data_IF_061146625927
#
_entry.id   IF_061146625927
#
_cell.length_a   1.000
_cell.length_b   1.000
_cell.length_c   1.000
_cell.angle_alpha   90.00
_cell.angle_beta   90.00
_cell.angle_gamma   90.00
#
_symmetry.space_group_name_H-M   'P 1'
#
loop_
_entity.id
_entity.type
_entity.pdbx_description
1 polymer ?
#
# COMPACT_ATOMS: atom_id res chain seq x y z
N UNK A 1 9.99 12.34 8.49
CA UNK A 1 9.29 11.38 8.09
C UNK A 1 9.53 10.20 8.11
N UNK A 2 9.14 9.15 9.31
CA UNK A 2 9.50 7.59 9.18
C UNK A 2 8.43 6.73 7.79
N UNK A 3 9.09 6.22 6.62
CA UNK A 3 8.66 5.93 5.92
C UNK A 3 9.82 4.47 5.63
N UNK A 4 9.13 3.17 4.86
CA UNK A 4 9.93 2.10 4.69
C UNK A 4 8.99 1.10 4.92
N UNK A 5 10.11 -0.07 4.57
CA UNK A 5 9.54 -1.52 4.39
C UNK A 5 10.21 -2.39 5.50
N UNK A 6 9.48 -2.93 6.07
CA UNK A 6 9.74 -3.84 7.60
C UNK A 6 9.79 -5.37 7.20
N UNK A 7 10.50 -6.10 7.18
CA UNK A 7 10.18 -7.78 6.79
C UNK A 7 9.75 -8.16 8.09
N UNK A 8 8.46 -8.45 8.12
CA UNK A 8 7.80 -8.88 9.78
C UNK A 8 7.96 -10.32 10.28
N UNK A 9 8.35 -11.57 9.05
CA UNK A 9 8.43 -12.66 9.09
C UNK A 9 10.08 -13.28 9.24
N UNK A 10 11.03 -12.41 9.16
CA UNK A 10 12.26 -13.03 9.13
C UNK A 10 13.51 -12.83 10.13
N UNK A 11 13.27 -13.55 11.15
CA UNK A 11 14.45 -13.66 12.60
C UNK A 11 14.57 -14.87 12.57
N UNK A 12 14.50 -15.02 13.95
CA UNK A 12 15.21 -15.92 15.04
C UNK A 12 14.40 -16.16 15.92
N UNK A 13 14.13 -17.47 16.32
CA UNK A 13 13.14 -18.55 17.63
C UNK A 13 13.95 -18.55 18.63
N UNK A 14 13.81 -17.55 19.65
CA UNK A 14 14.40 -17.64 20.90
C UNK A 14 13.82 -17.77 21.88
N UNK A 15 14.06 -18.36 23.28
CA UNK A 15 13.71 -18.74 24.15
C UNK A 15 12.68 -17.34 25.10
N UNK A 16 13.27 -16.39 24.58
CA UNK A 16 12.52 -15.07 24.78
C UNK A 16 11.55 -14.18 23.90
N UNK A 17 11.10 -15.47 22.41
CA UNK A 17 10.15 -14.83 21.32
C UNK A 17 11.13 -14.84 20.18
N UNK A 18 10.04 -14.10 19.28
CA UNK A 18 10.59 -14.07 17.60
C UNK A 18 11.55 -12.85 18.06
N UNK A 19 12.66 -12.74 17.67
CA UNK A 19 13.79 -11.42 17.00
C UNK A 19 13.86 -11.45 15.53
N UNK A 20 13.67 -10.61 15.34
CA UNK A 20 13.83 -10.15 13.69
C UNK A 20 14.95 -9.87 13.24
N UNK A 21 15.46 -10.34 12.41
CA UNK A 21 16.83 -9.90 12.10
C UNK A 21 17.14 -10.01 10.23
N UNK A 22 17.25 -8.39 10.03
CA UNK A 22 17.57 -7.62 8.97
C UNK A 22 17.59 -5.95 8.88
N UNK A 23 18.18 -5.67 7.98
CA UNK A 23 17.16 -4.33 7.41
C UNK A 23 17.11 -4.33 5.92
N UNK A 24 15.83 -3.38 5.64
CA UNK A 24 15.67 -3.59 3.93
C UNK A 24 16.35 -2.13 3.02
N UNK A 25 17.05 -2.20 2.17
CA UNK A 25 17.82 -0.87 1.84
C UNK A 25 16.70 -0.13 1.65
N UNK A 26 17.12 1.49 1.88
CA UNK A 26 16.56 2.48 1.71
C UNK A 26 16.10 2.91 0.13
N UNK A 27 14.95 3.38 -0.18
CA UNK A 27 14.98 4.14 -1.42
C UNK A 27 15.79 4.76 -2.16
N UNK A 28 16.37 4.78 -3.75
CA UNK A 28 17.31 5.98 -3.63
C UNK A 28 16.67 7.66 -3.43
N UNK A 29 17.91 8.39 -3.42
CA UNK A 29 17.38 9.75 -3.23
C UNK A 29 16.57 10.57 -3.89
N UNK A 30 16.70 10.00 -5.65
CA UNK A 30 15.92 10.61 -6.87
C UNK A 30 14.90 10.79 -5.89
N UNK A 31 13.92 9.05 -5.75
CA UNK A 31 12.73 8.74 -6.00
C UNK A 31 12.47 9.32 -4.53
N UNK A 32 12.59 9.60 -3.37
CA UNK A 32 12.99 10.23 -1.56
C UNK A 32 12.94 11.78 -2.46
N UNK A 33 13.45 12.51 -3.09
CA UNK A 33 13.41 14.13 -3.58
C UNK A 33 11.94 14.31 -4.27
N UNK A 34 11.65 13.54 -5.21
CA UNK A 34 10.21 13.32 -6.04
C UNK A 34 9.19 13.34 -4.91
N UNK A 35 9.37 12.27 -3.91
CA UNK A 35 8.42 12.40 -3.30
C UNK A 35 8.09 13.40 -1.90
N UNK A 36 9.31 14.03 -1.70
CA UNK A 36 9.11 15.35 -0.84
C UNK A 36 8.45 16.08 -1.44
N UNK A 37 8.64 16.64 -2.95
CA UNK A 37 8.16 17.50 -3.56
C UNK A 37 6.71 17.40 -3.73
N UNK A 38 6.09 16.02 -4.04
CA UNK A 38 4.76 15.83 -4.40
C UNK A 38 4.13 15.95 -2.69
N UNK A 39 5.12 15.60 -1.94
CA UNK A 39 4.21 15.68 -0.30
C UNK A 39 4.02 17.43 -0.25
N UNK A 40 4.48 18.48 -0.28
CA UNK A 40 4.64 19.39 -0.57
C UNK A 40 4.12 20.11 -0.84
N UNK A 41 3.36 19.98 -2.28
CA UNK A 41 2.22 20.09 -3.48
C UNK A 41 0.96 19.93 -2.42
N UNK A 42 1.34 18.74 -1.93
CA UNK A 42 -0.26 18.02 -1.05
C UNK A 42 -0.65 19.20 0.10
N UNK A 43 0.47 19.62 0.92
CA UNK A 43 0.36 20.85 2.42
C UNK A 43 -0.79 21.63 1.25
N UNK A 44 0.01 22.20 0.54
CA UNK A 44 -0.98 23.42 -0.04
C UNK A 44 -1.87 23.31 -0.84
N UNK A 45 -2.59 22.15 -0.85
CA UNK A 45 -3.56 22.24 -1.60
C UNK A 45 -4.28 21.93 -2.78
N UNK A 46 -2.85 21.95 -3.55
CA UNK A 46 -2.91 21.86 -4.79
C UNK A 46 -3.29 19.89 -4.67
N UNK A 47 -4.27 19.68 -6.12
CA UNK A 47 -5.22 18.22 -5.97
C UNK A 47 -4.05 17.47 -6.51
N UNK A 48 -2.83 17.70 -6.81
CA UNK A 48 -1.74 17.00 -7.53
C UNK A 48 -2.27 16.43 -8.93
N UNK A 49 -1.62 16.08 -9.76
CA UNK A 49 -2.07 15.53 -10.74
C UNK A 49 -2.94 14.34 -11.15
N UNK A 50 -2.81 13.46 -9.28
CA UNK A 50 -3.63 12.32 -9.64
C UNK A 50 -5.18 12.17 -9.32
N UNK A 51 -6.20 13.33 -8.97
CA UNK A 51 -7.53 13.45 -9.41
C UNK A 51 -7.90 13.79 -11.11
N UNK A 52 -6.53 14.17 -12.00
CA UNK A 52 -7.00 14.39 -13.17
C UNK A 52 -6.72 13.32 -13.88
N UNK A 53 -5.61 12.27 -13.58
CA UNK A 53 -5.26 11.03 -13.80
C UNK A 53 -6.12 10.14 -14.01
N UNK A 54 -6.97 10.23 -12.88
CA UNK A 54 -7.46 8.69 -12.40
C UNK A 54 -8.97 9.28 -13.33
N UNK A 55 -9.30 10.62 -13.68
CA UNK A 55 -10.43 11.00 -14.34
C UNK A 55 -10.20 10.85 -15.95
N UNK A 56 -8.56 10.44 -15.98
CA UNK A 56 -8.38 10.13 -17.56
C UNK A 56 -8.75 9.29 -18.18
N UNK A 57 -8.57 8.26 -16.65
CA UNK A 57 -8.50 6.72 -17.00
C UNK A 57 -10.43 6.48 -16.86
N UNK A 58 -11.14 7.06 -15.98
CA UNK A 58 -12.66 6.85 -16.11
C UNK A 58 -12.94 7.13 -17.41
N UNK A 59 -12.51 8.11 -18.01
CA UNK A 59 -12.98 8.48 -19.18
C UNK A 59 -12.59 7.55 -19.79
N UNK A 60 -11.03 7.08 -20.21
CA UNK A 60 -10.69 5.84 -21.22
C UNK A 60 -11.39 4.55 -21.22
N UNK A 61 -12.25 4.33 -19.93
CA UNK A 61 -12.42 3.10 -19.47
C UNK A 61 -14.55 3.19 -18.75
N UNK A 62 -14.98 3.81 -19.80
CA UNK A 62 -16.31 4.01 -19.26
C UNK A 62 -16.68 2.52 -18.56
N UNK A 63 -16.82 1.49 -19.00
CA UNK A 63 -17.23 -0.10 -18.70
C UNK A 63 -16.51 0.14 -17.70
N UNK A 64 -15.44 0.05 -16.99
CA UNK A 64 -14.75 -0.26 -15.80
C UNK A 64 -15.00 0.94 -14.35
N UNK A 65 -15.33 2.07 -15.00
CA UNK A 65 -15.72 3.73 -14.22
C UNK A 65 -16.11 2.44 -12.73
N UNK A 66 -17.10 1.87 -12.16
CA UNK A 66 -17.44 1.57 -11.59
C UNK A 66 -16.67 0.14 -9.90
N UNK A 67 -15.65 -0.27 -11.10
CA UNK A 67 -14.77 -1.12 -10.52
C UNK A 67 -14.14 0.09 -9.64
N UNK A 68 -13.44 0.72 -10.51
CA UNK A 68 -12.39 1.94 -10.04
C UNK A 68 -12.59 3.56 -9.37
N UNK A 69 -13.91 3.29 -9.13
CA UNK A 69 -14.45 4.59 -8.35
C UNK A 69 -14.81 3.97 -7.09
N UNK A 70 -14.25 4.89 -5.82
CA UNK A 70 -14.58 4.27 -4.46
C UNK A 70 -16.46 4.34 -3.98
N UNK A 71 -16.61 3.58 -3.32
CA UNK A 71 -17.90 3.28 -3.25
C UNK A 71 -18.00 3.29 -1.84
N UNK A 72 -18.27 4.23 -0.85
CA UNK A 72 -18.87 3.85 0.73
C UNK A 72 -19.71 2.88 0.90
N UNK A 73 -20.70 2.55 0.22
CA UNK A 73 -21.26 1.55 0.71
C UNK A 73 -20.58 -0.23 0.73
N UNK A 74 -19.54 -0.59 -0.25
CA UNK A 74 -18.83 -1.50 -0.19
C UNK A 74 -17.54 -1.01 0.59
N UNK A 75 -17.36 -0.41 1.41
CA UNK A 75 -16.18 0.02 2.43
C UNK A 75 -16.69 -0.17 3.93
N UNK A 76 -16.84 -1.82 3.77
CA UNK A 76 -17.11 -2.40 5.30
C UNK A 76 -16.00 -2.83 5.78
N UNK A 77 -15.72 -2.19 7.10
CA UNK A 77 -14.87 -2.67 8.03
C UNK A 77 -15.41 -3.26 9.09
N UNK A 78 -15.27 -4.32 9.90
CA UNK A 78 -15.24 -5.22 10.88
C UNK A 78 -14.83 -5.22 11.94
N UNK A 79 -15.03 -5.62 13.38
CA UNK A 79 -14.30 -5.52 14.70
C UNK A 79 -13.46 -6.17 14.36
N UNK A 80 -11.94 -6.27 14.59
CA UNK A 80 -11.11 -7.15 15.02
C UNK A 80 -10.96 -8.64 14.82
N UNK A 81 -11.65 -8.82 16.34
CA UNK A 81 -11.72 -10.03 16.42
C UNK A 81 -12.87 -10.61 16.24
N UNK A 82 -13.85 -10.51 15.34
CA UNK A 82 -14.64 -10.96 14.36
C UNK A 82 -13.91 -11.85 13.07
N UNK A 83 -14.53 -13.17 13.12
CA UNK A 83 -14.07 -13.81 11.70
C UNK A 83 -15.12 -13.87 10.79
N UNK A 84 -14.79 -13.62 9.38
CA UNK A 84 -15.54 -13.98 8.47
C UNK A 84 -15.76 -15.89 8.28
N UNK A 85 -16.97 -15.89 8.21
CA UNK A 85 -18.03 -17.15 8.08
C UNK A 85 -16.99 -18.18 7.93
N UNK A 86 -16.41 -19.45 8.00
CA UNK A 86 -15.80 -20.12 7.61
C UNK A 86 -17.13 -20.86 6.19
N UNK A 87 -16.43 -20.73 4.78
CA UNK A 87 -16.85 -21.68 3.83
C UNK A 87 -17.54 -20.25 2.81
N UNK A 88 -17.37 -19.25 3.04
CA UNK A 88 -18.07 -17.95 2.55
C UNK A 88 -16.85 -17.13 1.55
N UNK A 89 -17.02 -16.73 0.80
CA UNK A 89 -16.78 -15.91 -0.11
C UNK A 89 -16.82 -14.58 -0.22
N UNK A 90 -18.31 -13.95 0.21
CA UNK A 90 -18.19 -12.93 0.82
C UNK A 90 -18.81 -12.45 1.69
N UNK A 91 -18.96 -11.20 2.27
CA UNK A 91 -19.28 -10.34 3.52
C UNK A 91 -20.76 -10.58 3.33
N UNK A 92 -21.63 -10.95 3.01
CA UNK A 92 -23.02 -10.95 3.04
C UNK A 92 -23.58 -11.59 3.79
N UNK A 93 -23.07 -13.08 4.50
CA UNK A 93 -23.14 -13.58 5.79
C UNK A 93 -22.53 -12.98 7.15
N UNK A 94 -22.21 -11.55 6.93
CA UNK A 94 -21.71 -11.55 8.04
C UNK A 94 -22.38 -10.49 8.97
N UNK A 95 -22.40 -10.31 9.97
CA UNK A 95 -23.18 -9.67 11.28
C UNK A 95 -22.49 -8.13 11.08
N UNK A 96 -24.06 -7.39 10.56
CA UNK A 96 -24.02 -5.62 10.47
C UNK A 96 -23.33 -5.24 11.76
N UNK A 97 -24.16 -6.11 13.14
CA UNK A 97 -23.66 -5.56 14.58
C UNK A 97 -22.37 -5.59 14.69
N UNK A 98 -21.18 -5.87 14.08
CA UNK A 98 -20.00 -6.31 14.13
C UNK A 98 -19.62 -5.46 13.35
N UNK A 99 -19.90 -4.32 12.31
CA UNK A 99 -19.27 -3.37 11.57
C UNK A 99 -18.88 -2.03 12.66
N UNK A 100 -17.51 -1.82 12.52
CA UNK A 100 -16.77 -0.88 12.84
C UNK A 100 -17.39 0.73 12.70
N UNK A 101 -18.14 1.25 13.83
CA UNK A 101 -18.33 2.47 13.49
C UNK A 101 -17.22 3.41 12.75
N UNK A 102 -17.03 4.26 11.59
CA UNK A 102 -16.51 5.18 11.43
C UNK A 102 -17.24 6.96 10.92
N UNK A 103 -15.81 7.47 11.31
CA UNK A 103 -16.01 8.58 10.57
C UNK A 103 -16.67 8.88 9.03
N UNK A 104 -17.51 9.51 8.22
CA UNK A 104 -17.72 9.54 6.63
C UNK A 104 -16.67 10.74 6.15
N UNK A 105 -15.80 9.61 5.39
CA UNK A 105 -15.25 10.18 4.73
C UNK A 105 -15.55 11.79 3.99
N UNK A 106 -14.30 12.56 4.09
CA UNK A 106 -14.92 14.03 3.48
C UNK A 106 -15.16 13.92 1.76
N UNK A 107 -14.38 12.97 1.27
CA UNK A 107 -14.72 13.06 -0.27
C UNK A 107 -14.66 11.37 -0.81
N UNK A 108 -14.73 11.64 -2.55
CA UNK A 108 -14.45 9.75 -3.19
C UNK A 108 -12.44 9.96 -3.31
N UNK A 109 -12.13 10.57 -3.56
CA UNK A 109 -10.52 10.63 -4.05
C UNK A 109 -9.87 10.44 -3.13
N UNK A 110 -8.57 9.49 -3.86
CA UNK A 110 -7.85 8.67 -3.03
C UNK A 110 -6.76 9.40 -1.68
N UNK A 111 -6.98 8.74 -0.77
CA UNK A 111 -5.92 9.54 0.53
C UNK A 111 -4.39 8.98 0.64
N UNK A 112 -3.87 9.30 0.45
CA UNK A 112 -2.32 9.22 0.55
C UNK A 112 -1.42 9.02 1.97
N UNK A 113 -0.94 8.01 2.17
CA UNK A 113 -0.53 7.96 3.62
C UNK A 113 1.28 7.43 3.33
N UNK A 114 2.11 8.24 3.96
CA UNK A 114 2.99 7.96 3.93
C UNK A 114 3.80 6.85 5.45
N UNK A 115 4.04 6.34 5.80
CA UNK A 115 4.83 5.35 6.58
C UNK A 115 5.35 4.08 6.37
N UNK A 116 4.81 2.90 7.32
CA UNK A 116 6.13 1.69 7.30
C UNK A 116 5.15 1.12 6.61
N UNK A 117 5.67 -0.07 5.94
CA UNK A 117 5.00 -1.45 5.06
C UNK A 117 5.15 -2.79 5.72
N UNK A 118 4.47 -3.36 5.79
CA UNK A 118 4.78 -4.44 6.97
C UNK A 118 5.13 -5.33 5.31
N UNK A 119 6.16 -6.52 5.45
CA UNK A 119 6.34 -7.14 4.53
C UNK A 119 6.82 -8.65 4.87
N UNK A 120 6.26 -10.34 4.25
CA UNK A 120 6.07 -11.33 4.51
C UNK A 120 5.88 -12.13 4.05
N UNK A 121 6.17 -13.25 4.10
CA UNK A 121 5.54 -14.69 2.91
C UNK A 121 4.02 -14.85 3.51
N UNK A 122 3.35 -14.69 4.00
CA UNK A 122 1.88 -14.81 4.84
C UNK A 122 1.36 -14.10 4.39
N UNK A 123 -0.23 -14.35 4.00
CA UNK A 123 -1.46 -13.37 3.68
C UNK A 123 -1.53 -12.80 5.07
N UNK A 124 -1.31 -11.67 5.63
CA UNK A 124 -2.24 -11.63 6.81
C UNK A 124 -3.75 -11.44 6.48
N UNK A 125 -4.65 -12.22 7.54
CA UNK A 125 -6.04 -12.46 7.84
C UNK A 125 -6.49 -12.30 9.33
N UNK A 126 -5.78 -11.58 9.72
CA UNK A 126 -5.94 -12.44 11.24
C UNK A 126 -5.92 -10.75 12.12
N UNK A 127 -7.10 -9.85 12.25
CA UNK A 127 -7.53 -8.74 12.81
C UNK A 127 -6.54 -7.98 13.90
N UNK A 128 -6.73 -9.40 14.69
CA UNK A 128 -5.87 -9.15 16.11
C UNK A 128 -4.60 -8.89 16.11
N UNK A 129 -4.32 -9.86 15.16
CA UNK A 129 -2.54 -9.48 14.80
C UNK A 129 -2.31 -8.90 14.16
N UNK A 130 -2.89 -8.27 13.18
CA UNK A 130 -2.64 -6.79 12.58
C UNK A 130 -2.85 -5.25 13.45
N UNK A 131 -3.54 -5.22 14.38
CA UNK A 131 -3.82 -4.66 15.66
C UNK A 131 -2.52 -4.29 16.40
N UNK A 132 -1.94 -5.84 16.45
CA UNK A 132 -0.54 -5.72 16.95
C UNK A 132 0.16 -5.57 16.66
N UNK A 133 0.51 -5.77 15.04
CA UNK A 133 1.69 -5.33 14.60
C UNK A 133 1.25 -3.85 14.00
N UNK A 134 0.66 -3.06 14.28
CA UNK A 134 0.60 -2.21 14.18
C UNK A 134 1.19 -1.49 15.47
N UNK A 135 0.43 -1.51 16.50
CA UNK A 135 0.80 -1.25 17.89
C UNK A 135 2.33 -1.65 18.17
N UNK A 136 2.98 -2.57 17.70
CA UNK A 136 4.49 -2.46 17.96
C UNK A 136 5.54 -2.24 17.06
N UNK A 137 4.58 -1.44 15.73
CA UNK A 137 5.73 -1.22 14.69
C UNK A 137 5.28 -0.10 13.89
N UNK A 138 3.99 0.22 14.07
CA UNK A 138 3.33 1.43 13.31
C UNK A 138 3.34 0.63 11.59
N UNK A 139 3.17 -0.05 11.03
CA UNK A 139 2.99 -0.42 9.81
C UNK A 139 1.60 -0.22 9.37
N UNK A 140 1.36 0.33 8.26
CA UNK A 140 0.11 0.89 7.93
C UNK A 140 -0.62 -0.15 7.19
N UNK A 141 0.23 -0.93 6.42
CA UNK A 141 -0.58 -1.56 5.72
C UNK A 141 0.43 -2.86 5.46
N UNK A 142 -0.09 -4.35 4.83
CA UNK A 142 0.31 -5.60 4.72
C UNK A 142 0.73 -5.40 3.37
N UNK A 143 1.67 -6.45 3.15
CA UNK A 143 2.28 -7.12 1.43
C UNK A 143 2.98 -8.10 1.49
N UNK A 144 3.46 -8.96 0.26
CA UNK A 144 4.08 -10.15 0.63
C UNK A 144 5.48 -10.45 -0.41
N UNK A 145 5.73 -8.86 -1.26
CA UNK A 145 6.84 -9.10 -2.28
C UNK A 145 7.79 -8.08 -1.97
N UNK A 146 7.77 -6.79 -1.40
CA UNK A 146 8.86 -5.82 -1.79
C UNK A 146 10.28 -6.39 -0.30
N UNK A 147 10.21 -7.34 0.62
CA UNK A 147 10.98 -7.52 1.04
C UNK A 147 12.41 -8.08 0.33
N UNK A 148 11.28 -9.14 -0.70
CA UNK A 148 12.45 -9.58 -1.64
C UNK A 148 13.04 -8.94 -2.61
N UNK A 149 12.66 -7.86 -3.01
CA UNK A 149 13.00 -7.02 -3.39
C UNK A 149 13.87 -6.03 -3.27
N UNK A 150 13.59 -5.34 -2.53
CA UNK A 150 14.49 -4.51 -1.89
C UNK A 150 15.79 -4.48 -1.74
N UNK A 151 16.54 -5.13 -1.32
CA UNK A 151 17.72 -5.84 -0.78
C UNK A 151 18.65 -5.39 -2.25
N UNK A 152 17.65 -5.94 -3.74
CA UNK A 152 18.81 -6.40 -4.78
C UNK A 152 18.52 -4.98 -5.89
N UNK A 153 17.43 -4.30 -5.49
CA UNK A 153 17.03 -3.65 -6.43
C UNK A 153 16.17 -2.16 -6.00
N UNK A 154 17.05 -0.86 -6.12
CA UNK A 154 16.63 0.46 -5.88
C UNK A 154 15.49 0.77 -6.10
N UNK A 155 14.88 0.72 -4.83
CA UNK A 155 12.88 1.10 -5.11
C UNK A 155 12.25 1.69 -4.27
N UNK A 156 11.35 2.42 -4.39
CA UNK A 156 10.45 3.00 -3.41
C UNK A 156 9.02 1.83 -3.64
N UNK A 157 8.34 1.66 -2.48
CA UNK A 157 7.17 0.66 -2.86
C UNK A 157 5.74 1.40 -2.44
N UNK A 158 5.16 1.65 -3.39
CA UNK A 158 3.64 2.38 -3.53
C UNK A 158 2.81 1.10 -3.61
N UNK A 159 1.75 1.16 -2.27
CA UNK A 159 0.69 0.21 -2.26
C UNK A 159 -0.71 1.06 -1.96
N UNK A 160 -1.79 0.46 -2.74
CA UNK A 160 -3.24 0.65 -2.59
C UNK A 160 -4.26 -0.46 -2.18
N UNK A 161 -4.75 0.25 -0.72
CA UNK A 161 -5.07 -0.90 0.15
C UNK A 161 -6.25 -1.62 -0.75
N UNK A 162 -6.80 -2.89 -0.58
CA UNK A 162 -7.62 -3.26 -1.19
C UNK A 162 -8.28 -4.30 0.00
N UNK A 163 -7.89 -4.65 1.10
CA UNK A 163 -8.81 -5.02 2.22
C UNK A 163 -7.94 -4.22 3.62
N UNK A 164 -8.78 -5.05 4.57
CA UNK A 164 -7.92 -4.81 5.73
C UNK A 164 -7.51 -5.81 6.97
N UNK A 165 -6.29 -6.71 5.92
CA UNK A 165 -5.53 -7.37 6.36
C UNK A 165 -6.00 -8.41 7.21
N UNK A 166 -7.51 -8.60 7.43
CA UNK A 166 -7.99 -9.57 8.49
C UNK A 166 -8.71 -10.51 7.34
N UNK A 167 -10.17 -11.08 8.20
CA UNK A 167 -10.32 -13.02 7.10
C UNK A 167 -11.27 -12.30 6.56
N UNK A 168 -12.07 -10.79 6.51
CA UNK A 168 -12.82 -10.31 5.45
C UNK A 168 -12.65 -9.48 4.31
N UNK A 169 -12.24 -10.62 3.43
CA UNK A 169 -12.11 -10.57 1.71
C UNK A 169 -12.71 -9.88 1.23
N UNK A 170 -12.41 -8.71 0.44
CA UNK A 170 -13.08 -7.84 -0.63
C UNK A 170 -12.06 -7.54 -1.71
N UNK A 171 -12.72 -9.05 -2.57
CA UNK A 171 -11.63 -8.59 -4.28
C UNK A 171 -12.26 -7.42 -5.25
N UNK A 172 -13.48 -6.54 -4.73
CA UNK A 172 -13.96 -5.60 -5.92
C UNK A 172 -12.97 -4.57 -5.57
N UNK A 173 -11.89 -4.35 -4.45
CA UNK A 173 -11.12 -3.11 -4.37
C UNK A 173 -9.45 -3.35 -4.99
N UNK A 174 -9.58 -4.55 -5.28
CA UNK A 174 -8.06 -5.04 -6.16
C UNK A 174 -7.85 -4.47 -7.12
N UNK A 175 -9.01 -4.22 -8.00
CA UNK A 175 -9.20 -3.05 -9.22
C UNK A 175 -8.81 -1.74 -8.76
N UNK A 176 -10.03 -1.32 -8.29
CA UNK A 176 -9.37 0.02 -7.48
C UNK A 176 -8.09 0.86 -7.11
N UNK A 177 -7.78 -0.10 -5.91
CA UNK A 177 -6.25 0.12 -5.32
C UNK A 177 -5.42 -0.48 -6.29
N UNK A 178 -5.20 -1.10 -7.25
CA UNK A 178 -4.28 -1.15 -8.54
C UNK A 178 -4.21 0.00 -9.54
N UNK A 179 -5.50 0.35 -9.51
CA UNK A 179 -5.48 1.54 -10.27
C UNK A 179 -5.01 3.13 -9.87
N UNK A 180 -5.25 3.19 -8.39
CA UNK A 180 -4.65 4.13 -7.57
C UNK A 180 -3.44 4.22 -7.71
N UNK A 181 -2.74 3.44 -7.09
CA UNK A 181 -1.42 2.57 -7.06
C UNK A 181 -0.51 2.92 -8.15
N UNK A 182 -0.89 2.59 -9.68
CA UNK A 182 -0.32 3.14 -10.59
C UNK A 182 -0.58 4.37 -11.29
N UNK A 183 -1.66 4.74 -10.68
CA UNK A 183 -1.69 6.54 -11.14
C UNK A 183 -1.10 6.94 -10.14
N UNK A 184 -0.56 7.10 -8.90
CA UNK A 184 0.09 7.53 -7.69
C UNK A 184 1.47 7.83 -8.64
N UNK A 185 1.89 5.93 -8.82
CA UNK A 185 3.56 6.01 -9.20
C UNK A 185 3.53 6.56 -10.53
N UNK A 186 2.74 6.96 -11.23
CA UNK A 186 2.42 7.70 -13.21
C UNK A 186 3.22 9.04 -12.38
N UNK A 187 1.77 9.66 -11.24
CA UNK A 187 2.81 11.14 -11.08
C UNK A 187 3.92 11.30 -10.26
N UNK A 188 4.40 10.09 -9.71
CA UNK A 188 5.51 10.29 -8.61
C UNK A 188 7.03 10.28 -10.24
N UNK A 189 6.48 9.47 -11.22
CA UNK A 189 7.61 9.34 -12.08
C UNK A 189 7.64 10.72 -13.06
N UNK A 190 6.08 11.47 -12.85
CA UNK A 190 6.88 12.73 -13.50
C UNK A 190 7.24 13.73 -13.36
N UNK A 191 7.67 13.69 -11.69
CA UNK A 191 8.57 14.36 -11.11
C UNK A 191 9.95 14.23 -10.97
N UNK A 192 10.05 12.98 -12.24
CA UNK A 192 11.54 12.24 -12.24
C UNK A 192 12.34 12.34 -13.15
N UNK A 193 13.18 12.95 -13.67
CA UNK A 193 13.82 13.71 -15.24
C UNK A 193 14.82 12.40 -15.63
N UNK A 194 14.43 12.41 -17.08
CA UNK A 194 14.88 11.18 -17.78
C UNK A 194 17.06 11.55 -17.27
N UNK A 195 17.22 12.87 -17.20
CA UNK A 195 18.80 13.36 -16.82
C UNK A 195 18.81 12.64 -15.99
N UNK A 196 17.67 13.14 -14.11
CA UNK A 196 18.08 12.96 -13.20
C UNK A 196 18.75 11.00 -13.21
N UNK A 197 17.53 10.36 -13.80
CA UNK A 197 17.95 8.67 -13.92
C UNK A 197 18.96 8.74 -14.27
N UNK A 198 19.76 9.14 -15.49
CA UNK A 198 21.05 8.82 -15.98
C UNK A 198 22.05 8.94 -15.59
N UNK A 199 21.59 10.53 -14.45
CA UNK A 199 22.86 10.23 -13.63
C UNK A 199 22.67 9.67 -12.48
N UNK A 200 21.76 8.95 -12.27
CA UNK A 200 21.28 8.35 -10.69
C UNK A 200 22.15 6.79 -11.18
N UNK A 201 23.15 6.32 -10.23
CA UNK A 201 23.70 5.33 -10.37
C UNK A 201 23.00 3.33 -9.72
N UNK A 202 21.42 4.18 -10.61
CA UNK A 202 20.47 2.94 -10.00
C UNK A 202 19.91 1.71 -10.73
N UNK A 203 20.24 1.47 -11.90
CA UNK A 203 19.53 -0.09 -12.34
C UNK A 203 20.52 -0.13 -13.35
N UNK A 204 21.40 0.25 -14.19
CA UNK A 204 22.79 0.02 -15.03
C UNK A 204 23.54 -1.01 -14.26
N UNK A 205 24.06 -1.37 -13.01
CA UNK A 205 24.95 -1.88 -12.12
C UNK A 205 24.54 -3.41 -12.03
N UNK A 206 22.68 -3.36 -12.23
CA UNK A 206 22.08 -4.92 -11.64
C UNK A 206 21.21 -5.51 -13.56
N UNK A 207 21.45 -4.86 -14.45
CA UNK A 207 21.05 -4.92 -15.50
C UNK A 207 22.58 -6.33 -16.36
N UNK A 208 23.65 -5.05 -15.92
CA UNK A 208 24.79 -5.42 -16.50
C UNK A 208 25.33 -6.73 -15.56
N UNK A 209 25.32 -7.43 -14.56
CA UNK A 209 25.49 -8.78 -13.94
C UNK A 209 24.84 -9.63 -14.30
N UNK A 210 23.90 -9.74 -15.11
CA UNK A 210 23.48 -11.02 -15.94
C UNK A 210 23.76 -11.62 -16.80
N UNK A 211 24.52 -10.76 -17.75
CA UNK A 211 25.62 -11.41 -18.86
C UNK A 211 26.47 -11.86 -18.40
#
# INVERSE_FOLDING_TARGET
MKGGVIQIDLGKDTTQGFERTGMLNRPPDLLLTALAEMEAESVFNESGALPDILAGIRRRWPQKAEEISYDSAKDKLYEAGYNHPWGMDTCESCEECRLVERLERPGTDPVIHYGLIASGNQVQKNGPNRDRLWKEFGVLCFEMEAAGLMNHFPCIVIRGICDYADSHKNKRWQLYAAMVAAAYAKELLGKVTPTAVENADLANKICDRRK
#
